data_IF_088297524826
#
_entry.id   IF_088297524826
#
_cell.length_a   1.000
_cell.length_b   1.000
_cell.length_c   1.000
_cell.angle_alpha   90.00
_cell.angle_beta   90.00
_cell.angle_gamma   90.00
#
_symmetry.space_group_name_H-M   'P 1'
#
loop_
_entity.id
_entity.type
_entity.pdbx_description
1 polymer ?
#
# COMPACT_ATOMS: atom_id res chain seq x y z
N UNK A 1 -1.45 30.91 -7.42
CA UNK A 1 -2.01 29.21 -8.31
C UNK A 1 -0.38 29.14 -8.58
N UNK A 2 0.50 29.80 -8.97
CA UNK A 2 2.10 29.67 -10.30
C UNK A 2 3.34 28.76 -8.53
N UNK A 3 2.96 29.49 -7.54
CA UNK A 3 3.54 29.17 -5.75
C UNK A 3 3.30 27.88 -5.33
N UNK A 4 1.67 27.43 -5.66
CA UNK A 4 1.62 26.12 -4.82
C UNK A 4 1.37 25.02 -6.14
N UNK A 5 1.44 25.09 -7.60
CA UNK A 5 1.84 24.17 -8.11
C UNK A 5 3.36 23.94 -8.62
N UNK A 6 4.04 24.64 -7.93
CA UNK A 6 5.94 25.08 -8.32
C UNK A 6 6.08 24.20 -6.72
N UNK A 7 5.36 24.52 -5.59
CA UNK A 7 5.24 23.78 -4.08
C UNK A 7 5.06 22.01 -4.57
N UNK A 8 4.14 21.84 -5.14
CA UNK A 8 3.66 20.13 -5.92
C UNK A 8 4.79 20.05 -6.62
N UNK A 9 5.85 20.24 -7.38
CA UNK A 9 6.61 20.21 -8.78
C UNK A 9 8.06 19.68 -7.85
N UNK A 10 8.11 20.84 -6.93
CA UNK A 10 9.12 20.30 -5.83
C UNK A 10 8.73 19.19 -4.88
N UNK A 11 7.65 19.10 -4.14
CA UNK A 11 7.53 18.27 -3.27
C UNK A 11 7.47 16.95 -4.14
N UNK A 12 6.72 16.63 -4.91
CA UNK A 12 6.66 15.03 -6.03
C UNK A 12 8.21 14.84 -6.74
N UNK A 13 9.05 16.00 -6.71
CA UNK A 13 10.09 15.61 -7.66
C UNK A 13 11.18 15.20 -5.80
N UNK A 14 10.68 15.71 -4.73
CA UNK A 14 12.07 15.62 -3.65
C UNK A 14 11.45 14.20 -3.52
N UNK A 15 10.23 13.39 -3.27
CA UNK A 15 9.96 12.25 -2.94
C UNK A 15 10.58 10.84 -3.82
N UNK A 16 10.52 11.76 -5.34
CA UNK A 16 11.32 10.79 -6.66
C UNK A 16 12.59 10.61 -6.00
N UNK A 17 13.22 11.73 -6.14
CA UNK A 17 14.99 11.77 -6.08
C UNK A 17 15.20 11.09 -4.68
N UNK A 18 14.50 11.41 -3.36
CA UNK A 18 15.07 11.23 -2.17
C UNK A 18 14.66 9.65 -1.90
N UNK A 19 13.89 9.16 -3.06
CA UNK A 19 13.31 7.57 -2.85
C UNK A 19 14.21 6.86 -4.10
N UNK A 20 14.86 7.29 -5.00
CA UNK A 20 15.63 6.57 -6.18
C UNK A 20 17.06 6.74 -5.83
N UNK A 21 17.60 7.61 -5.04
CA UNK A 21 18.83 7.82 -4.65
C UNK A 21 18.80 7.02 -3.14
N UNK A 22 17.79 6.81 -2.35
CA UNK A 22 17.85 5.74 -1.06
C UNK A 22 18.50 7.27 0.28
N UNK A 23 17.91 8.55 0.13
CA UNK A 23 18.61 9.53 0.65
C UNK A 23 17.69 9.25 2.53
N UNK A 24 19.00 8.94 2.94
CA UNK A 24 19.01 8.79 4.56
C UNK A 24 19.97 9.75 4.92
N UNK A 25 19.33 10.63 6.35
CA UNK A 25 20.12 11.15 7.18
C UNK A 25 20.69 10.03 8.53
N UNK A 26 21.66 10.08 9.43
CA UNK A 26 21.79 9.45 10.45
C UNK A 26 21.26 10.38 11.85
N UNK A 27 20.51 10.39 12.27
CA UNK A 27 20.32 11.44 13.32
C UNK A 27 20.29 10.26 14.49
N UNK A 28 21.29 10.32 15.56
CA UNK A 28 22.07 9.47 16.21
C UNK A 28 22.42 8.11 16.07
N UNK A 29 21.27 7.51 16.56
CA UNK A 29 20.83 5.85 16.27
C UNK A 29 20.29 5.31 15.53
N UNK A 30 19.11 6.43 14.81
CA UNK A 30 18.15 6.06 13.95
C UNK A 30 17.95 6.58 12.10
N UNK A 31 18.02 5.90 11.15
CA UNK A 31 18.06 6.61 10.08
C UNK A 31 16.97 6.50 9.66
N UNK A 32 16.91 7.88 9.20
CA UNK A 32 15.45 8.68 8.98
C UNK A 32 15.60 9.03 7.64
N UNK A 33 14.41 8.62 6.43
CA UNK A 33 14.38 8.41 5.36
C UNK A 33 13.98 10.27 5.43
N UNK A 34 14.63 10.97 4.58
CA UNK A 34 14.48 12.38 3.77
C UNK A 34 13.28 12.95 3.06
N UNK A 35 12.59 11.93 2.38
CA UNK A 35 11.47 12.31 1.46
C UNK A 35 10.03 13.13 1.73
N UNK A 36 10.28 13.19 2.98
CA UNK A 36 9.26 14.33 3.72
C UNK A 36 9.97 15.66 3.93
N UNK A 37 11.62 15.80 4.10
CA UNK A 37 11.37 17.46 3.95
C UNK A 37 10.68 18.28 3.99
N UNK A 38 11.03 18.07 2.15
CA UNK A 38 10.94 19.18 1.06
C UNK A 38 9.31 19.42 1.24
N UNK A 39 8.39 18.39 0.94
CA UNK A 39 7.42 18.44 1.84
C UNK A 39 7.03 19.22 2.52
N UNK A 40 7.59 19.09 3.65
CA UNK A 40 6.93 19.96 4.92
C UNK A 40 7.75 21.24 5.00
N UNK A 41 8.55 21.54 4.30
CA UNK A 41 9.02 22.84 4.06
C UNK A 41 8.35 23.95 3.06
N UNK A 42 7.52 22.58 1.88
CA UNK A 42 6.91 23.51 0.90
C UNK A 42 5.53 23.95 1.32
N UNK A 43 4.74 23.13 2.50
CA UNK A 43 3.73 23.22 3.32
C UNK A 43 3.91 24.57 4.19
N UNK A 44 5.00 24.54 5.17
CA UNK A 44 5.39 25.75 6.24
C UNK A 44 5.21 27.26 4.82
N UNK A 45 5.74 27.14 3.86
CA UNK A 45 5.94 28.25 2.98
C UNK A 45 4.42 28.81 2.32
N UNK A 46 3.85 27.57 2.10
CA UNK A 46 2.45 27.75 1.50
C UNK A 46 1.52 28.80 2.64
N UNK A 47 1.54 28.15 4.05
CA UNK A 47 0.82 28.67 5.22
C UNK A 47 1.68 30.40 5.81
N UNK A 48 2.80 29.89 5.58
CA UNK A 48 3.47 31.39 5.92
C UNK A 48 2.99 32.40 4.63
N UNK A 49 2.46 32.29 3.47
CA UNK A 49 2.52 32.76 2.46
C UNK A 49 0.94 33.57 2.55
N UNK A 50 0.23 32.67 3.59
CA UNK A 50 -1.40 33.21 3.29
C UNK A 50 -2.41 32.01 2.16
N UNK A 51 -1.00 31.49 1.09
CA UNK A 51 -2.07 30.39 0.36
C UNK A 51 -3.32 29.16 1.42
N UNK A 52 -2.95 29.23 2.23
CA UNK A 52 -3.55 28.06 3.42
C UNK A 52 -3.53 29.02 4.49
N UNK A 53 -4.79 29.69 4.83
CA UNK A 53 -4.97 29.71 6.44
C UNK A 53 -5.07 28.81 7.20
N UNK A 54 -4.27 29.65 8.56
CA UNK A 54 -4.70 28.77 9.72
C UNK A 54 -6.14 28.33 10.07
N UNK A 55 -7.01 29.41 9.82
CA UNK A 55 -8.40 29.25 10.41
C UNK A 55 -9.14 27.38 9.59
N UNK A 56 -8.62 27.76 8.08
CA UNK A 56 -8.71 26.65 7.34
C UNK A 56 -8.34 25.03 7.52
N UNK A 57 -6.77 24.88 8.31
CA UNK A 57 -5.90 23.86 8.67
C UNK A 57 -7.13 23.89 10.22
N UNK A 58 -7.05 24.36 10.93
CA UNK A 58 -7.78 24.36 12.24
C UNK A 58 -9.27 23.65 11.87
N UNK A 59 -9.71 24.08 11.29
CA UNK A 59 -11.10 23.37 10.55
C UNK A 59 -10.82 21.92 10.01
N UNK A 60 -10.04 21.34 8.75
CA UNK A 60 -9.83 20.76 8.15
C UNK A 60 -9.20 19.87 9.22
N UNK A 61 -8.32 19.97 10.50
CA UNK A 61 -7.33 18.89 11.41
C UNK A 61 -8.45 18.45 12.21
N UNK A 62 -9.42 19.39 13.09
CA UNK A 62 -10.03 19.41 14.18
C UNK A 62 -11.77 18.98 13.93
N UNK A 63 -12.29 19.96 13.05
CA UNK A 63 -13.30 19.75 12.77
C UNK A 63 -13.78 18.48 12.14
N UNK A 64 -15.12 17.99 12.52
CA UNK A 64 -15.94 16.62 12.23
C UNK A 64 -16.23 16.60 10.80
N UNK A 65 -15.20 16.29 9.83
CA UNK A 65 -15.12 16.29 8.68
C UNK A 65 -14.43 15.09 8.31
N UNK A 66 -14.95 14.08 7.26
CA UNK A 66 -14.70 12.71 6.43
C UNK A 66 -13.16 12.64 6.23
N UNK A 67 -13.11 14.24 5.54
CA UNK A 67 -11.57 14.90 5.27
C UNK A 67 -10.68 14.83 6.08
N UNK A 68 -10.70 14.75 7.35
CA UNK A 68 -10.02 14.94 8.74
C UNK A 68 -8.43 14.03 8.34
N UNK A 69 -7.74 14.30 8.11
CA UNK A 69 -6.40 13.78 7.89
C UNK A 69 -6.02 12.75 8.82
N UNK A 70 -5.85 13.65 10.23
CA UNK A 70 -5.85 12.96 11.49
C UNK A 70 -6.67 11.65 11.46
N UNK A 71 -7.68 11.30 10.90
CA UNK A 71 -8.91 9.80 10.95
C UNK A 71 -7.85 9.04 10.34
N UNK A 72 -7.63 9.39 8.69
CA UNK A 72 -7.10 8.78 7.75
C UNK A 72 -5.71 8.12 8.32
N UNK A 73 -4.70 8.90 9.08
CA UNK A 73 -3.06 8.71 9.83
C UNK A 73 -3.68 7.35 11.10
N UNK A 74 -5.22 7.82 11.62
CA UNK A 74 -5.21 6.68 12.83
C UNK A 74 -5.74 5.54 12.25
N UNK A 75 -6.17 5.38 11.12
CA UNK A 75 -6.51 4.08 10.35
C UNK A 75 -5.03 3.38 9.79
N UNK A 76 -4.18 4.46 9.29
CA UNK A 76 -2.93 4.14 8.77
C UNK A 76 -2.38 3.30 9.63
N UNK A 77 -1.86 4.20 10.49
CA UNK A 77 -0.92 4.14 11.69
C UNK A 77 -1.28 2.50 12.66
N UNK A 78 -2.02 2.43 12.48
CA UNK A 78 -3.06 1.11 13.71
C UNK A 78 -2.81 0.30 13.04
N UNK A 79 -3.04 0.25 11.51
CA UNK A 79 -3.14 -1.41 10.52
C UNK A 79 -1.42 -1.38 10.34
N UNK A 80 -0.89 -0.12 10.11
CA UNK A 80 0.69 -0.57 10.50
C UNK A 80 1.24 -1.55 11.24
N UNK A 81 0.61 -0.63 12.50
CA UNK A 81 1.37 -1.43 13.72
C UNK A 81 1.16 -3.12 13.77
N UNK A 82 -0.40 -3.40 13.83
CA UNK A 82 -0.58 -4.41 13.80
C UNK A 82 0.04 -5.74 12.39
N UNK A 83 0.19 -5.29 11.89
CA UNK A 83 0.66 -5.88 10.11
C UNK A 83 2.26 -6.10 10.54
N UNK A 84 2.90 -4.82 11.18
CA UNK A 84 4.57 -5.29 11.66
C UNK A 84 4.71 -6.16 12.71
N UNK A 85 3.82 -5.73 13.58
CA UNK A 85 3.40 -6.61 14.86
C UNK A 85 3.21 -8.72 14.46
N UNK A 86 2.59 -8.57 13.77
CA UNK A 86 2.49 -10.21 13.03
C UNK A 86 3.86 -10.62 12.22
N UNK A 87 4.70 -9.48 11.58
CA UNK A 87 5.80 -9.54 11.15
C UNK A 87 7.00 -10.50 12.19
N UNK A 88 7.37 -9.48 13.45
CA UNK A 88 8.13 -9.56 14.37
C UNK A 88 7.61 -10.65 15.18
N UNK A 89 6.42 -11.12 15.00
CA UNK A 89 6.09 -12.50 15.93
C UNK A 89 6.38 -13.55 14.94
N UNK A 90 6.60 -13.42 14.08
CA UNK A 90 7.10 -14.45 12.79
C UNK A 90 5.91 -15.14 12.64
N UNK A 91 4.90 -14.51 12.31
CA UNK A 91 3.73 -14.95 11.30
C UNK A 91 3.50 -15.69 9.92
N UNK A 92 4.77 -14.13 9.44
CA UNK A 92 4.40 -14.60 7.69
C UNK A 92 5.78 -15.26 7.35
N UNK A 93 6.53 -15.60 8.11
CA UNK A 93 7.54 -16.54 8.51
C UNK A 93 7.22 -17.75 8.47
N UNK A 94 6.74 -18.73 9.23
CA UNK A 94 5.86 -19.64 9.41
C UNK A 94 4.70 -19.54 8.17
N UNK A 95 3.70 -18.69 7.56
CA UNK A 95 3.27 -19.17 6.55
C UNK A 95 4.06 -19.46 5.37
N UNK A 96 5.03 -19.14 4.93
CA UNK A 96 6.40 -18.79 3.94
C UNK A 96 6.77 -20.61 4.26
N UNK A 97 7.12 -21.02 5.54
CA UNK A 97 7.89 -22.40 5.51
C UNK A 97 6.82 -23.05 5.04
N UNK A 98 5.64 -23.08 5.88
CA UNK A 98 4.17 -23.84 5.51
C UNK A 98 3.99 -24.20 3.86
N UNK A 99 4.12 -22.96 3.33
CA UNK A 99 4.06 -23.50 1.77
C UNK A 99 5.13 -23.67 0.76
N UNK A 100 6.48 -23.76 1.54
CA UNK A 100 7.43 -24.41 0.72
C UNK A 100 7.64 -26.05 1.29
N UNK A 101 7.46 -26.64 2.29
CA UNK A 101 7.14 -27.50 2.55
C UNK A 101 6.04 -28.60 1.35
N UNK A 102 5.08 -27.97 1.25
CA UNK A 102 3.64 -28.34 0.71
C UNK A 102 4.13 -28.37 -0.57
N UNK A 103 4.86 -27.28 -1.37
CA UNK A 103 5.53 -27.50 -2.40
C UNK A 103 6.50 -28.48 -3.06
N UNK A 104 6.74 -29.10 -2.08
CA UNK A 104 8.04 -30.48 -2.33
C UNK A 104 8.96 -29.84 -4.03
N UNK A 105 9.02 -30.58 -4.19
CA UNK A 105 10.11 -30.26 -5.89
C UNK A 105 9.75 -29.52 -6.30
N UNK A 106 8.29 -29.29 -6.83
CA UNK A 106 7.78 -28.38 -7.74
C UNK A 106 7.72 -27.09 -7.72
N UNK A 107 8.37 -26.11 -8.29
CA UNK A 107 8.70 -25.30 -8.71
C UNK A 107 7.00 -24.58 -8.77
N UNK A 108 6.58 -25.16 -10.01
CA UNK A 108 5.03 -24.56 -10.24
C UNK A 108 4.09 -24.54 -9.10
N UNK A 109 4.03 -25.90 -8.58
CA UNK A 109 3.70 -25.98 -7.27
C UNK A 109 3.47 -24.70 -6.36
N UNK A 110 5.20 -24.22 -6.12
CA UNK A 110 5.77 -23.24 -4.82
C UNK A 110 4.67 -22.13 -5.23
N UNK A 111 5.40 -21.90 -6.84
CA UNK A 111 4.65 -20.35 -7.42
C UNK A 111 2.97 -20.24 -7.25
N UNK A 112 2.59 -21.08 -7.61
CA UNK A 112 0.73 -21.31 -7.10
C UNK A 112 0.50 -20.88 -5.86
N UNK A 113 1.33 -21.59 -5.20
CA UNK A 113 0.57 -21.63 -3.62
C UNK A 113 1.48 -20.31 -2.87
N UNK A 114 2.23 -19.64 -3.12
CA UNK A 114 2.90 -18.60 -2.48
C UNK A 114 2.20 -18.01 -3.55
N UNK A 115 1.53 -17.32 -4.52
CA UNK A 115 0.70 -16.95 -4.92
C UNK A 115 -0.36 -16.35 -4.45
N UNK A 116 -1.12 -17.84 -3.82
CA UNK A 116 -2.25 -17.74 -3.26
C UNK A 116 -2.27 -17.07 -1.79
N UNK A 117 -1.15 -17.98 -0.68
CA UNK A 117 -0.95 -17.63 0.58
C UNK A 117 -0.42 -15.75 0.22
N UNK A 118 0.03 -15.05 -0.74
CA UNK A 118 0.54 -13.57 -0.19
C UNK A 118 -0.97 -13.22 -0.93
N UNK A 119 -1.55 -13.42 -1.76
CA UNK A 119 -3.55 -12.72 -1.70
C UNK A 119 -3.69 -12.40 -0.60
N UNK A 120 -4.00 -13.79 -0.34
CA UNK A 120 -4.87 -14.12 1.56
C UNK A 120 -4.45 -13.29 1.97
N UNK A 121 -3.16 -13.18 2.40
CA UNK A 121 -2.57 -12.17 3.70
C UNK A 121 -2.26 -10.97 2.95
N UNK A 122 -2.07 -10.20 2.09
CA UNK A 122 -2.45 -9.12 1.78
C UNK A 122 -3.68 -8.60 1.56
N UNK A 123 -5.02 -8.99 1.64
CA UNK A 123 -5.85 -8.52 1.71
C UNK A 123 -5.75 -8.14 3.04
N UNK A 124 -5.67 -8.56 3.92
CA UNK A 124 -5.70 -8.28 5.54
C UNK A 124 -4.68 -7.50 6.13
N UNK A 125 -3.34 -6.97 5.42
CA UNK A 125 -2.70 -6.74 5.74
C UNK A 125 -1.65 -5.59 4.59
N UNK A 126 -0.73 -4.64 4.86
CA UNK A 126 -0.09 -3.86 3.98
C UNK A 126 0.52 -4.53 3.02
N UNK A 127 0.35 -3.72 1.46
CA UNK A 127 1.34 -4.07 0.54
C UNK A 127 2.61 -4.34 1.01
N UNK A 128 3.05 -3.37 1.63
CA UNK A 128 4.70 -2.89 1.57
C UNK A 128 5.37 -4.00 2.81
N UNK A 129 4.42 -4.44 3.42
CA UNK A 129 4.75 -5.56 4.94
C UNK A 129 5.25 -6.62 3.99
N UNK A 130 4.16 -6.75 3.25
CA UNK A 130 4.42 -8.53 2.37
C UNK A 130 5.60 -8.27 1.43
N UNK A 131 5.81 -7.49 0.91
CA UNK A 131 6.66 -6.79 0.08
C UNK A 131 8.23 -7.27 1.00
N UNK A 132 8.33 -6.18 2.20
CA UNK A 132 9.38 -6.35 3.07
C UNK A 132 9.92 -7.36 3.78
N UNK A 133 8.80 -8.41 3.77
CA UNK A 133 9.26 -10.05 4.60
C UNK A 133 9.10 -10.80 3.84
N UNK A 134 8.15 -11.30 2.77
CA UNK A 134 8.24 -12.38 1.51
C UNK A 134 9.95 -11.99 0.68
N UNK A 135 9.84 -11.05 -0.04
CA UNK A 135 11.25 -10.95 -0.64
C UNK A 135 12.33 -11.43 -0.20
N UNK A 136 12.90 -10.89 1.31
CA UNK A 136 14.16 -11.61 1.58
C UNK A 136 14.49 -12.86 1.86
N UNK A 137 13.00 -13.20 2.46
CA UNK A 137 12.88 -14.79 2.63
C UNK A 137 12.92 -15.33 1.51
N UNK A 138 12.26 -15.14 0.48
CA UNK A 138 12.36 -16.05 -0.51
C UNK A 138 13.76 -16.08 -1.75
N UNK A 139 14.50 -14.81 -1.11
CA UNK A 139 15.97 -14.75 -2.18
C UNK A 139 16.43 -15.64 -1.79
N UNK A 140 15.90 -15.53 -0.10
CA UNK A 140 17.19 -16.83 1.03
C UNK A 140 16.58 -18.57 0.87
N UNK A 141 15.49 -18.57 0.75
CA UNK A 141 15.25 -19.85 0.38
C UNK A 141 15.28 -19.98 -1.17
N UNK A 142 15.53 -19.34 -2.15
CA UNK A 142 15.97 -19.80 -3.69
C UNK A 142 17.53 -20.11 -3.75
N UNK A 143 18.37 -19.49 -2.64
CA UNK A 143 19.92 -19.82 -2.83
C UNK A 143 19.72 -21.08 -2.07
N UNK A 144 19.61 -21.56 -0.76
CA UNK A 144 19.48 -22.87 -0.61
C UNK A 144 18.87 -23.89 -1.47
N UNK A 145 17.78 -23.90 -2.25
CA UNK A 145 17.11 -24.71 -3.03
C UNK A 145 17.73 -24.65 -4.65
N UNK A 146 18.84 -23.36 -4.88
CA UNK A 146 19.80 -23.82 -6.15
C UNK A 146 18.34 -22.99 -7.52
N UNK A 147 17.39 -22.02 -6.87
CA UNK A 147 16.63 -22.24 -7.89
C UNK A 147 17.13 -20.23 -8.15
N UNK A 148 16.44 -19.76 -9.36
CA UNK A 148 16.52 -18.34 -10.03
C UNK A 148 15.16 -17.98 -9.14
N UNK A 149 15.47 -16.96 -8.21
CA UNK A 149 14.76 -16.19 -7.03
C UNK A 149 13.53 -14.98 -8.24
N UNK A 150 14.05 -14.74 -9.21
CA UNK A 150 13.31 -13.80 -10.14
C UNK A 150 11.48 -13.81 -10.12
N UNK A 151 11.32 -14.63 -10.61
CA UNK A 151 9.96 -15.46 -10.79
C UNK A 151 8.84 -15.32 -9.59
N UNK A 152 9.55 -15.50 -8.12
CA UNK A 152 8.80 -15.68 -6.80
C UNK A 152 8.83 -14.25 -6.69
N UNK A 153 9.98 -13.56 -6.35
CA UNK A 153 10.13 -11.96 -5.66
C UNK A 153 9.51 -10.96 -6.81
N UNK A 154 9.70 -11.49 -7.94
CA UNK A 154 8.34 -10.37 -9.17
C UNK A 154 7.14 -10.81 -8.34
N UNK A 155 6.43 -12.19 -8.68
CA UNK A 155 5.36 -12.63 -8.38
C UNK A 155 4.76 -11.93 -6.81
N UNK A 156 5.55 -12.35 -5.81
CA UNK A 156 5.25 -11.48 -4.79
C UNK A 156 5.17 -10.31 -4.75
N UNK A 157 5.66 -9.35 -5.54
CA UNK A 157 5.43 -7.96 -5.86
C UNK A 157 4.18 -7.67 -6.09
N UNK A 158 3.58 -8.16 -7.45
CA UNK A 158 2.53 -8.09 -8.42
C UNK A 158 1.58 -8.62 -7.54
N UNK A 159 1.40 -9.42 -6.57
CA UNK A 159 0.03 -10.03 -6.02
C UNK A 159 0.12 -9.09 -4.90
N UNK A 160 0.70 -8.64 -4.30
CA UNK A 160 0.76 -7.79 -2.97
C UNK A 160 0.14 -6.77 -3.48
N UNK A 161 0.45 -5.72 -4.44
CA UNK A 161 -0.19 -4.75 -5.34
C UNK A 161 -1.59 -4.78 -5.76
N UNK A 162 -1.53 -6.09 -6.14
CA UNK A 162 -3.00 -6.29 -6.84
C UNK A 162 -4.13 -6.37 -5.95
N UNK A 163 -3.65 -7.86 -4.55
CA UNK A 163 -4.73 -7.82 -3.60
C UNK A 163 -5.00 -6.97 -2.58
N UNK A 164 -3.98 -5.84 -2.59
CA UNK A 164 -4.00 -4.54 -1.64
C UNK A 164 -5.47 -4.12 -2.01
N UNK A 165 -5.52 -3.68 -3.10
CA UNK A 165 -6.82 -2.74 -3.28
C UNK A 165 -8.17 -3.57 -2.98
N UNK A 166 -8.22 -4.77 -2.80
CA UNK A 166 -9.52 -5.29 -2.32
C UNK A 166 -10.25 -5.03 -1.13
N UNK A 167 -9.17 -4.26 0.15
CA UNK A 167 -9.79 -3.71 0.73
C UNK A 167 -9.53 -2.46 1.27
N UNK A 168 -10.37 -1.80 2.07
CA UNK A 168 -9.50 -0.16 1.92
C UNK A 168 -7.88 -0.37 3.00
N UNK A 169 -7.83 -1.33 3.91
CA UNK A 169 -6.79 -1.03 4.80
C UNK A 169 -5.69 -2.00 4.16
N UNK A 170 -5.78 -2.31 2.90
CA UNK A 170 -4.69 -2.92 2.07
C UNK A 170 -3.53 -1.92 1.90
N UNK A 171 -3.81 -0.72 1.47
CA UNK A 171 -2.55 0.25 0.68
C UNK A 171 -3.29 1.35 1.54
N UNK A 172 -2.18 2.04 1.81
CA UNK A 172 -2.12 3.55 2.27
C UNK A 172 -3.40 4.32 1.44
N UNK A 173 -3.12 4.10 0.13
CA UNK A 173 -3.56 5.25 -0.54
C UNK A 173 -4.98 5.09 -0.76
N UNK A 174 -5.37 3.36 -1.04
CA UNK A 174 -6.63 3.18 -0.66
C UNK A 174 -7.62 3.78 0.63
N UNK A 175 -6.97 3.91 1.74
CA UNK A 175 -7.17 4.31 3.31
C UNK A 175 -7.40 5.77 2.71
N UNK A 176 -6.70 6.50 2.42
CA UNK A 176 -6.68 8.35 2.19
C UNK A 176 -7.72 8.66 1.16
N UNK A 177 -8.16 7.90 -0.21
CA UNK A 177 -9.15 8.20 -0.91
C UNK A 177 -10.48 7.76 -0.49
N UNK A 178 -10.40 6.33 0.04
CA UNK A 178 -12.16 6.41 0.08
C UNK A 178 -12.74 6.85 1.69
N UNK A 179 -11.26 7.32 2.70
CA UNK A 179 -11.97 8.15 4.12
C UNK A 179 -12.29 9.04 3.27
N UNK A 180 -11.19 10.01 2.75
CA UNK A 180 -11.84 11.34 2.23
C UNK A 180 -13.17 11.81 1.62
N UNK A 181 -13.52 10.80 1.07
CA UNK A 181 -14.95 11.13 -0.06
C UNK A 181 -16.00 9.60 1.15
N UNK A 182 -15.77 9.44 2.33
CA UNK A 182 -16.68 8.46 3.14
C UNK A 182 -17.21 7.57 2.59
N UNK A 183 -16.01 6.54 1.87
CA UNK A 183 -16.44 5.69 1.63
C UNK A 183 -16.47 4.36 2.38
N UNK A 184 -17.89 4.29 3.10
CA UNK A 184 -17.95 2.88 4.01
C UNK A 184 -17.47 1.53 3.84
N UNK A 185 -16.63 0.59 4.68
CA UNK A 185 -15.85 -0.79 4.76
C UNK A 185 -16.89 -1.17 3.82
N UNK A 186 -17.97 -1.94 3.92
CA UNK A 186 -18.54 -2.59 3.08
C UNK A 186 -19.50 -2.13 1.30
N UNK A 187 -19.37 -1.21 1.80
CA UNK A 187 -19.18 -0.47 0.05
C UNK A 187 -18.08 -0.35 -0.94
N UNK A 188 -17.01 -0.11 -0.09
CA UNK A 188 -15.66 -0.31 -0.53
C UNK A 188 -15.44 -1.68 -0.97
N UNK A 189 -15.60 -2.61 -0.41
CA UNK A 189 -15.89 -4.51 -0.66
C UNK A 189 -16.69 -4.76 -1.72
N UNK A 190 -17.75 -4.07 -1.85
CA UNK A 190 -18.59 -4.56 -2.94
C UNK A 190 -18.64 -4.00 -4.48
N UNK A 191 -17.77 -2.72 -4.13
CA UNK A 191 -17.23 -1.91 -5.57
C UNK A 191 -16.24 -3.15 -5.88
N UNK A 192 -15.13 -3.07 -5.07
CA UNK A 192 -13.52 -3.41 -5.83
C UNK A 192 -13.35 -5.00 -5.79
N UNK A 193 -14.18 -5.39 -5.24
CA UNK A 193 -14.09 -7.60 -5.25
C UNK A 193 -14.22 -7.83 -6.96
N UNK A 194 -14.93 -7.61 -7.58
CA UNK A 194 -15.11 -7.85 -8.91
C UNK A 194 -13.72 -7.47 -9.31
N UNK A 195 -13.85 -5.64 -9.73
CA UNK A 195 -12.60 -5.55 -10.25
C UNK A 195 -10.87 -6.12 -9.88
N UNK A 196 -10.71 -6.13 -8.84
CA UNK A 196 -9.61 -7.37 -8.02
C UNK A 196 -9.73 -8.48 -8.55
N UNK A 197 -10.84 -9.59 -8.70
CA UNK A 197 -10.33 -10.60 -8.91
C UNK A 197 -10.23 -10.62 -10.64
N UNK A 198 -10.66 -9.90 -11.39
CA UNK A 198 -10.72 -9.49 -12.59
C UNK A 198 -8.74 -9.17 -12.73
N UNK A 199 -8.55 -7.91 -11.97
CA UNK A 199 -6.90 -7.91 -12.32
C UNK A 199 -6.12 -8.97 -11.64
N UNK A 200 -6.64 -9.83 -10.96
CA UNK A 200 -5.72 -11.17 -9.85
C UNK A 200 -5.55 -11.98 -11.31
N UNK A 201 -6.81 -12.20 -11.50
CA UNK A 201 -6.67 -13.60 -13.00
C UNK A 201 -5.56 -13.20 -13.60
N UNK A 202 -5.83 -11.76 -14.33
CA UNK A 202 -5.23 -11.14 -15.38
C UNK A 202 -3.95 -11.52 -15.17
N UNK A 203 -3.30 -10.35 -14.38
CA UNK A 203 -1.85 -10.64 -13.80
C UNK A 203 -1.12 -11.95 -13.55
N UNK A 204 -2.27 -13.08 -12.51
CA UNK A 204 -1.02 -14.18 -12.46
C UNK A 204 -0.99 -15.32 -13.79
N UNK A 205 -1.99 -15.13 -14.74
CA UNK A 205 -1.83 -15.59 -15.92
C UNK A 205 -0.86 -15.07 -16.55
N UNK A 206 -0.52 -13.68 -16.70
CA UNK A 206 0.78 -12.75 -17.53
C UNK A 206 2.03 -13.35 -16.67
N UNK A 207 1.71 -13.52 -15.23
CA UNK A 207 2.94 -14.20 -14.43
C UNK A 207 3.26 -15.36 -15.00
N UNK A 208 2.70 -15.89 -14.36
CA UNK A 208 2.60 -17.48 -15.25
C UNK A 208 3.15 -17.57 -16.39
N UNK A 209 2.90 -17.10 -17.31
CA UNK A 209 3.24 -17.07 -18.97
C UNK A 209 4.53 -16.57 -18.95
N UNK A 210 4.90 -15.41 -18.14
CA UNK A 210 6.09 -14.92 -18.23
C UNK A 210 7.19 -15.99 -17.87
N UNK A 211 7.16 -16.55 -16.63
CA UNK A 211 8.03 -17.36 -16.20
C UNK A 211 7.75 -18.81 -16.20
N UNK A 212 6.73 -19.43 -17.00
CA UNK A 212 6.55 -20.68 -16.81
C UNK A 212 7.90 -21.56 -17.43
N UNK A 213 8.27 -21.20 -18.20
CA UNK A 213 9.39 -22.11 -19.23
C UNK A 213 10.44 -22.24 -17.70
N UNK A 214 10.67 -21.04 -16.99
CA UNK A 214 12.07 -21.66 -15.91
C UNK A 214 10.82 -22.37 -14.37
N UNK A 215 9.69 -22.24 -14.40
CA UNK A 215 9.81 -22.42 -13.66
C UNK A 215 9.12 -24.26 -13.63
N UNK A 216 9.57 -24.74 -14.89
CA UNK A 216 9.38 -26.39 -15.47
C UNK A 216 10.66 -26.86 -14.76
N UNK A 217 12.22 -26.27 -13.86
CA UNK A 217 12.98 -26.85 -13.52
C UNK A 217 13.04 -27.28 -12.41
N UNK A 218 13.58 -28.22 -11.34
CA UNK A 218 13.20 -29.12 -10.18
C UNK A 218 13.93 -28.43 -9.18
N UNK A 219 12.78 -28.22 -8.10
CA UNK A 219 13.76 -27.61 -6.92
C UNK A 219 14.20 -28.77 -5.88
N UNK A 220 15.68 -28.39 -5.85
CA UNK A 220 16.48 -28.73 -4.63
C UNK A 220 15.65 -29.08 -3.36
N UNK A 221 15.21 -29.84 -2.47
CA UNK A 221 14.37 -29.62 -1.63
C UNK A 221 15.45 -29.05 -0.26
N UNK A 222 14.70 -27.73 0.63
CA UNK A 222 15.31 -27.10 1.33
C UNK A 222 14.77 -27.63 2.74
N UNK A 223 15.16 -27.80 3.61
CA UNK A 223 14.85 -27.47 5.14
C UNK A 223 14.84 -26.52 6.20
N UNK A 224 13.51 -25.66 5.78
CA UNK A 224 13.40 -24.74 6.53
C UNK A 224 12.81 -24.80 7.98
N UNK A 225 13.67 -24.77 9.23
CA UNK A 225 12.51 -24.79 10.07
C UNK A 225 12.14 -23.37 10.70
N UNK A 226 11.07 -22.84 11.12
CA UNK A 226 10.81 -21.58 11.75
C UNK A 226 9.87 -21.61 13.16
N UNK A 227 10.28 -21.76 13.92
CA UNK A 227 9.81 -22.26 15.54
C UNK A 227 9.23 -20.72 15.96
N UNK A 228 7.98 -20.87 16.51
CA UNK A 228 7.00 -19.21 16.59
C UNK A 228 7.78 -19.45 18.67
N UNK A 229 8.38 -18.89 18.61
CA UNK A 229 8.58 -18.52 20.59
C UNK A 229 7.62 -18.62 21.37
N UNK A 230 6.22 -17.75 20.60
CA UNK A 230 5.06 -17.45 21.69
C UNK A 230 3.91 -17.42 20.77
N UNK A 231 3.14 -18.87 20.75
CA UNK A 231 2.39 -18.90 20.07
C UNK A 231 0.82 -18.07 20.43
N UNK A 232 0.70 -17.73 22.16
CA UNK A 232 -0.54 -17.03 22.49
C UNK A 232 -0.11 -15.50 22.35
N UNK A 233 1.01 -15.15 22.13
CA UNK A 233 1.52 -13.81 21.50
C UNK A 233 1.04 -13.59 19.81
N UNK A 234 1.62 -15.31 19.25
CA UNK A 234 1.41 -15.02 17.90
C UNK A 234 -0.56 -14.68 17.33
N UNK A 235 -1.07 -15.85 18.36
CA UNK A 235 -2.51 -15.79 18.24
C UNK A 235 -3.39 -14.63 18.11
N UNK A 236 -2.85 -13.76 19.63
CA UNK A 236 -3.34 -12.55 19.54
C UNK A 236 -3.50 -11.41 18.85
N UNK A 237 -2.27 -11.20 17.44
CA UNK A 237 -1.84 -10.42 16.59
C UNK A 237 -3.04 -11.23 15.53
N UNK A 238 -3.14 -12.20 15.15
CA UNK A 238 -3.96 -13.13 14.33
C UNK A 238 -5.28 -12.88 14.65
N UNK A 239 -5.61 -13.47 15.50
CA UNK A 239 -7.52 -13.18 16.60
C UNK A 239 -7.52 -11.31 16.26
N UNK A 240 -6.88 -10.68 16.82
CA UNK A 240 -7.06 -9.47 16.42
C UNK A 240 -7.41 -8.16 15.47
N UNK A 241 -6.06 -9.28 14.78
CA UNK A 241 -6.46 -8.56 13.04
C UNK A 241 -7.88 -9.30 12.60
N UNK A 242 -8.35 -10.36 12.73
CA UNK A 242 -9.25 -11.06 11.87
C UNK A 242 -10.46 -10.48 12.97
N UNK A 243 -10.66 -9.87 14.37
CA UNK A 243 -11.83 -9.30 15.22
C UNK A 243 -11.89 -7.56 14.48
N UNK A 244 -10.66 -7.27 14.22
CA UNK A 244 -10.82 -5.48 13.65
C UNK A 244 -11.50 -5.78 12.16
N UNK A 245 -10.86 -6.23 11.15
CA UNK A 245 -11.78 -6.64 10.08
C UNK A 245 -13.49 -7.47 10.12
N UNK A 246 -13.66 -8.38 11.13
CA UNK A 246 -15.05 -8.25 11.43
C UNK A 246 -16.00 -6.74 12.08
N UNK A 247 -15.22 -6.15 12.97
CA UNK A 247 -15.78 -4.94 13.48
C UNK A 247 -15.69 -3.73 12.36
N UNK A 248 -14.59 -3.43 11.21
CA UNK A 248 -15.28 -3.10 9.73
C UNK A 248 -15.89 -3.42 9.26
N UNK A 249 -16.68 -4.30 9.22
CA UNK A 249 -17.48 -4.96 8.54
C UNK A 249 -19.02 -4.14 9.28
N UNK A 250 -19.14 -4.02 10.30
CA UNK A 250 -20.09 -4.06 11.22
C UNK A 250 -20.02 -2.61 11.72
N UNK A 251 -19.07 -2.01 11.35
CA UNK A 251 -18.90 -0.67 11.49
C UNK A 251 -19.62 0.22 10.55
N UNK A 252 -20.12 -0.31 9.52
CA UNK A 252 -20.46 0.37 8.20
C UNK A 252 -22.21 -0.08 8.37
N UNK A 253 -22.72 -0.66 9.53
CA UNK A 253 -24.13 -1.34 9.67
C UNK A 253 -24.45 -0.27 10.87
N UNK A 254 -23.65 -0.41 11.91
CA UNK A 254 -23.89 0.49 13.26
C UNK A 254 -23.48 1.82 13.24
N UNK A 255 -22.83 2.80 12.31
CA UNK A 255 -22.18 4.17 12.07
C UNK A 255 -21.40 4.14 12.44
N UNK A 256 -20.50 3.43 12.87
CA UNK A 256 -18.93 3.56 13.77
C UNK A 256 -17.79 3.82 12.83
N UNK A 257 -17.35 4.80 13.13
CA UNK A 257 -16.07 5.43 12.21
C UNK A 257 -14.87 4.15 12.24
N UNK A 258 -14.29 4.28 11.05
CA UNK A 258 -13.41 3.35 10.62
C UNK A 258 -12.17 3.43 11.34
N UNK A 259 -11.97 4.90 11.95
CA UNK A 259 -10.58 5.31 12.39
C UNK A 259 -10.79 4.85 13.88
N UNK A 260 -11.65 4.74 14.89
CA UNK A 260 -11.98 4.28 16.21
C UNK A 260 -11.91 2.77 16.15
N UNK A 261 -12.36 1.85 15.55
CA UNK A 261 -12.47 0.71 15.19
C UNK A 261 -10.88 0.05 14.86
N UNK A 262 -10.14 0.57 13.74
CA UNK A 262 -8.59 0.41 14.10
C UNK A 262 -7.83 0.67 15.46
N UNK A 263 -8.06 2.13 15.66
CA UNK A 263 -7.13 2.57 16.96
C UNK A 263 -7.26 1.69 17.74
N UNK A 264 -9.09 1.41 18.31
CA UNK A 264 -8.81 0.10 19.62
C UNK A 264 -8.49 -1.05 19.07
N UNK A 265 -8.77 -1.37 18.12
CA UNK A 265 -8.35 -3.13 17.98
C UNK A 265 -6.47 -3.06 18.33
N UNK A 266 -5.65 -2.05 17.24
CA UNK A 266 -4.31 -2.23 17.37
C UNK A 266 -3.86 -1.91 19.18
N UNK A 267 -4.40 -0.87 19.99
CA UNK A 267 -4.58 -1.13 21.12
C UNK A 267 -4.66 -2.38 22.36
N UNK A 268 -5.75 -3.11 21.44
CA UNK A 268 -6.19 -3.93 22.47
C UNK A 268 -4.95 -5.10 21.78
N UNK A 269 -4.74 -5.26 20.44
CA UNK A 269 -3.41 -6.27 20.31
C UNK A 269 -2.45 -5.99 20.97
N UNK A 270 -1.71 -4.55 21.12
CA UNK A 270 -0.27 -4.20 21.79
C UNK A 270 -0.78 -4.75 22.86
N UNK A 271 -1.63 -4.22 23.99
CA UNK A 271 -1.87 -4.87 25.44
C UNK A 271 -1.68 -5.61 25.16
N UNK A 272 -2.53 -7.11 24.50
CA UNK A 272 -2.75 -8.42 25.04
C UNK A 272 -1.29 -9.22 24.45
N UNK A 273 -0.25 -8.70 23.41
CA UNK A 273 0.71 -9.19 23.45
C UNK A 273 1.85 -8.43 24.43
N UNK A 274 1.90 -7.23 25.41
CA UNK A 274 2.03 -6.88 26.50
C UNK A 274 2.04 -7.75 27.58
N UNK A 275 0.97 -8.57 27.76
CA UNK A 275 0.16 -9.76 28.83
C UNK A 275 0.99 -10.81 28.13
N UNK A 276 0.73 -11.01 27.33
CA UNK A 276 0.91 -12.76 26.76
C UNK A 276 2.76 -12.67 26.68
N UNK A 277 3.30 -11.80 26.65
CA UNK A 277 4.88 -11.70 26.66
C UNK A 277 5.64 -12.09 27.74
N UNK A 278 4.89 -10.41 28.66
CA UNK A 278 5.26 -10.86 30.16
C UNK A 278 5.14 -12.23 31.16
N UNK A 279 3.95 -12.82 30.44
CA UNK A 279 3.16 -14.27 31.14
C UNK A 279 4.10 -15.19 31.00
N UNK A 280 5.09 -14.95 29.66
CA UNK A 280 6.15 -16.32 29.59
C UNK A 280 7.39 -15.60 29.79
N UNK A 281 8.07 -14.00 30.59
CA UNK A 281 8.86 -14.12 31.34
C UNK A 281 9.66 -13.26 30.18
N UNK A 282 8.91 -13.31 28.82
CA UNK A 282 9.51 -13.00 27.44
C UNK A 282 10.33 -11.71 27.68
N UNK A 283 11.20 -10.92 26.85
CA UNK A 283 11.22 -9.44 26.69
C UNK A 283 10.22 -8.77 25.74
N UNK A 284 9.64 -7.74 25.89
CA UNK A 284 8.78 -6.15 25.14
C UNK A 284 9.73 -6.63 24.12
N UNK A 285 10.49 -7.00 23.06
CA UNK A 285 11.49 -6.93 22.10
C UNK A 285 11.20 -6.59 20.74
N UNK A 286 9.32 -7.82 21.00
CA UNK A 286 9.20 -7.45 19.59
C UNK A 286 8.13 -6.56 19.31
N UNK A 287 7.71 -5.99 20.35
CA UNK A 287 7.13 -4.49 20.27
C UNK A 287 7.42 -3.21 20.17
N UNK A 288 9.09 -3.50 20.65
CA UNK A 288 9.93 -2.14 20.59
C UNK A 288 10.76 -2.38 19.18
N UNK A 289 10.23 -3.11 18.59
CA UNK A 289 10.93 -3.48 16.99
C UNK A 289 9.63 -3.00 16.75
N UNK A 290 8.14 -3.58 16.40
CA UNK A 290 7.55 -2.95 15.81
C UNK A 290 7.37 -1.38 16.24
N UNK A 291 7.23 -0.71 17.11
CA UNK A 291 7.12 0.92 17.05
C UNK A 291 8.65 1.89 16.08
N UNK A 292 9.58 0.92 16.14
CA UNK A 292 10.87 1.51 15.58
C UNK A 292 10.73 1.30 14.17
N UNK A 293 9.56 0.17 13.18
CA UNK A 293 9.54 0.02 12.52
C UNK A 293 8.26 0.66 11.76
N UNK A 294 7.51 1.42 12.64
CA UNK A 294 6.41 1.90 11.99
C UNK A 294 6.97 3.20 11.02
N UNK A 295 5.77 3.46 9.78
CA UNK A 295 6.41 3.86 9.05
C UNK A 295 6.46 5.58 9.93
N UNK A 296 7.01 6.06 10.85
CA UNK A 296 6.66 7.34 11.15
C UNK A 296 6.88 8.87 10.28
N UNK A 297 7.69 8.19 9.52
CA UNK A 297 8.19 9.66 8.25
C UNK A 297 6.81 9.89 7.35
N UNK A 298 5.89 8.81 7.40
CA UNK A 298 4.85 8.89 6.86
C UNK A 298 3.51 10.08 7.20
N UNK A 299 3.75 10.47 8.94
CA UNK A 299 3.21 11.56 9.29
C UNK A 299 3.40 12.73 9.05
N UNK A 300 4.46 13.17 9.29
CA UNK A 300 4.76 14.48 8.70
C UNK A 300 4.41 14.70 6.81
N UNK A 301 4.71 13.56 6.06
CA UNK A 301 4.97 13.72 4.79
C UNK A 301 3.19 13.95 4.72
N UNK A 302 2.40 13.08 4.64
CA UNK A 302 0.68 12.84 4.83
C UNK A 302 0.31 14.35 5.38
N UNK A 303 0.85 14.95 6.39
CA UNK A 303 0.33 16.44 6.72
C UNK A 303 0.99 17.36 5.47
N UNK A 304 1.85 17.24 5.47
CA UNK A 304 2.29 18.15 4.31
C UNK A 304 1.65 17.95 3.13
N UNK A 305 1.72 17.36 2.36
CA UNK A 305 1.43 17.07 1.41
C UNK A 305 -0.64 17.52 0.98
N UNK A 306 -1.19 16.71 2.42
CA UNK A 306 -2.55 17.90 2.25
C UNK A 306 -2.64 19.00 2.41
N UNK A 307 -1.50 19.81 3.38
CA UNK A 307 -1.43 21.12 3.04
C UNK A 307 -1.11 21.76 1.79
N UNK A 308 -0.38 21.18 0.85
CA UNK A 308 0.56 21.68 -0.51
C UNK A 308 -1.41 21.16 -1.44
N UNK A 309 -1.72 20.62 -1.36
CA UNK A 309 -3.09 19.89 -2.01
C UNK A 309 -4.45 20.88 -1.86
N UNK A 310 -4.63 21.17 -0.21
CA UNK A 310 -5.18 22.43 -0.40
C UNK A 310 -4.95 24.01 -0.98
N UNK A 311 -3.91 24.09 -0.93
CA UNK A 311 -3.14 25.16 -1.54
C UNK A 311 -3.74 24.92 -3.15
N UNK A 312 -3.60 24.10 -3.81
CA UNK A 312 -4.24 24.10 -5.33
C UNK A 312 -5.57 24.27 -4.92
N UNK A 313 -6.12 23.44 -4.44
CA UNK A 313 -7.73 23.36 -4.05
C UNK A 313 -8.36 25.25 -4.16
N UNK A 314 -7.93 25.56 -3.26
CA UNK A 314 -8.05 27.07 -3.20
C UNK A 314 -7.74 27.94 -4.23
N UNK A 315 -6.68 27.42 -4.98
CA UNK A 315 -6.02 28.63 -6.09
C UNK A 315 -7.06 27.84 -7.69
N UNK A 316 -8.21 26.91 -7.26
CA UNK A 316 -9.00 26.80 -8.76
C UNK A 316 -7.55 25.87 -9.73
N UNK A 317 -6.76 24.98 -9.17
CA UNK A 317 -5.71 24.20 -10.46
C UNK A 317 -6.36 23.11 -10.41
N UNK A 318 -7.33 22.44 -9.10
CA UNK A 318 -7.56 21.03 -9.26
C UNK A 318 -9.18 20.79 -10.03
N UNK A 319 -10.04 22.11 -9.81
CA UNK A 319 -10.98 21.78 -10.23
C UNK A 319 -10.56 22.43 -11.89
N UNK A 320 -9.97 22.61 -12.84
CA UNK A 320 -9.42 23.32 -14.06
C UNK A 320 -8.95 21.96 -14.66
N UNK A 321 -8.77 20.79 -13.90
CA UNK A 321 -8.37 19.79 -14.41
C UNK A 321 -9.02 18.53 -14.12
N UNK A 322 -10.49 18.70 -13.11
CA UNK A 322 -11.67 18.17 -13.12
C UNK A 322 -12.40 18.16 -14.33
N UNK A 323 -12.67 19.57 -14.69
CA UNK A 323 -13.58 19.97 -15.60
C UNK A 323 -13.07 19.15 -17.01
N UNK A 324 -11.54 19.01 -17.09
CA UNK A 324 -10.85 18.48 -18.41
C UNK A 324 -11.29 17.12 -18.76
N UNK A 325 -11.52 16.37 -17.38
CA UNK A 325 -11.55 14.89 -17.37
C UNK A 325 -13.24 14.36 -16.88
N UNK A 326 -14.00 15.39 -16.77
CA UNK A 326 -15.29 15.16 -16.33
C UNK A 326 -16.21 14.94 -17.48
N UNK A 327 -16.05 13.75 -17.71
CA UNK A 327 -17.05 12.84 -18.82
C UNK A 327 -17.69 11.82 -18.93
N UNK A 328 -18.40 11.44 -19.41
CA UNK A 328 -18.75 9.94 -19.21
C UNK A 328 -17.85 9.00 -19.44
N UNK A 329 -16.84 9.50 -19.47
CA UNK A 329 -15.71 8.29 -20.08
C UNK A 329 -14.88 8.46 -18.25
N UNK A 330 -15.25 9.08 -17.53
CA UNK A 330 -14.74 9.76 -15.85
C UNK A 330 -13.90 8.42 -15.78
N UNK A 331 -14.52 7.27 -15.38
CA UNK A 331 -13.72 6.15 -15.35
C UNK A 331 -12.54 5.42 -15.54
N UNK A 332 -12.41 5.73 -17.08
CA UNK A 332 -11.15 5.32 -17.81
C UNK A 332 -9.82 6.46 -17.75
N UNK A 333 -10.60 7.98 -18.03
CA UNK A 333 -9.68 8.57 -17.79
C UNK A 333 -9.04 8.99 -16.63
N UNK A 334 -9.74 8.91 -15.46
CA UNK A 334 -8.95 9.15 -14.27
C UNK A 334 -8.29 7.49 -13.54
N UNK A 335 -8.88 6.33 -13.98
CA UNK A 335 -8.21 5.34 -13.63
C UNK A 335 -6.79 5.08 -14.63
N UNK A 336 -6.93 5.64 -16.06
CA UNK A 336 -5.40 5.63 -16.67
C UNK A 336 -4.74 6.97 -16.32
N UNK A 337 -4.87 8.17 -16.06
CA UNK A 337 -4.38 9.08 -15.60
C UNK A 337 -3.51 8.89 -13.98
N UNK A 338 -4.37 8.38 -13.10
CA UNK A 338 -3.84 8.05 -12.07
C UNK A 338 -2.73 6.61 -12.17
N UNK A 339 -3.53 5.87 -12.62
CA UNK A 339 -1.83 4.89 -12.97
C UNK A 339 -0.50 5.66 -13.85
N UNK A 340 -0.87 6.42 -14.85
CA UNK A 340 0.42 7.37 -15.23
C UNK A 340 0.74 8.58 -14.40
N UNK A 341 0.09 9.05 -13.85
CA UNK A 341 0.79 9.83 -12.69
C UNK A 341 1.34 9.52 -11.39
N UNK A 342 0.87 7.93 -10.66
CA UNK A 342 1.77 7.71 -10.07
C UNK A 342 3.15 7.09 -10.60
N UNK A 343 3.31 6.95 -11.76
CA UNK A 343 5.14 6.78 -12.04
C UNK A 343 5.86 7.94 -12.15
N UNK A 344 4.94 9.18 -12.02
CA UNK A 344 5.63 10.52 -12.18
C UNK A 344 5.80 11.15 -10.87
N UNK A 345 5.37 10.65 -9.63
CA UNK A 345 5.31 11.44 -8.70
C UNK A 345 5.20 10.52 -7.12
N UNK A 346 5.19 9.19 -7.63
CA UNK A 346 4.39 8.31 -6.82
C UNK A 346 3.15 8.15 -6.59
N UNK A 347 2.51 7.30 -6.29
CA UNK A 347 1.18 6.69 -5.67
C UNK A 347 1.01 7.50 -4.76
N UNK A 348 1.53 7.29 -3.60
CA UNK A 348 1.16 8.21 -2.40
C UNK A 348 0.53 9.53 -2.44
N UNK A 349 1.73 10.80 -3.16
CA UNK A 349 1.48 12.03 -3.70
C UNK A 349 0.20 12.06 -4.46
N UNK A 350 0.27 11.36 -5.65
CA UNK A 350 -0.70 11.21 -6.95
C UNK A 350 -1.99 11.15 -6.07
N UNK A 351 -2.37 9.71 -5.00
CA UNK A 351 -4.10 10.18 -4.18
C UNK A 351 -3.89 11.13 -3.35
N UNK A 352 -2.99 11.84 -3.31
CA UNK A 352 -3.73 13.47 -2.65
C UNK A 352 -4.30 14.35 -3.19
N UNK A 353 -3.16 14.38 -4.39
CA UNK A 353 -3.54 15.17 -5.57
C UNK A 353 -4.84 14.90 -6.17
N UNK A 354 -5.05 13.77 -6.55
CA UNK A 354 -6.19 13.76 -7.01
C UNK A 354 -7.36 13.71 -6.41
N UNK A 355 -7.31 13.02 -4.72
CA UNK A 355 -8.60 13.61 -4.20
C UNK A 355 -8.82 14.99 -4.59
N UNK A 356 -7.86 15.78 -4.09
CA UNK A 356 -8.12 17.87 -4.63
C UNK A 356 -8.98 17.68 -5.99
N UNK A 357 -8.61 16.92 -6.32
CA UNK A 357 -8.95 17.12 -8.31
C UNK A 357 -10.65 16.42 -8.16
N UNK A 358 -10.73 14.84 -7.73
CA UNK A 358 -11.70 14.49 -7.49
C UNK A 358 -13.42 15.12 -6.48
N UNK A 359 -12.33 16.14 -5.49
CA UNK A 359 -13.56 17.03 -5.21
C UNK A 359 -14.37 17.89 -5.82
N UNK A 360 -13.79 17.93 -6.91
CA UNK A 360 -14.42 19.23 -8.04
C UNK A 360 -15.06 18.37 -9.34
N UNK A 361 -15.07 16.75 -8.82
CA UNK A 361 -16.11 16.41 -10.31
C UNK A 361 -17.68 16.12 -9.84
N UNK A 362 -18.46 16.12 -11.19
CA UNK A 362 -20.07 16.08 -11.04
C UNK A 362 -20.15 14.33 -9.95
N UNK A 363 -21.18 15.11 -9.51
CA UNK A 363 -21.84 13.89 -8.33
C UNK A 363 -21.92 12.93 -9.23
N UNK A 364 -22.56 12.65 -10.55
CA UNK A 364 -23.00 11.46 -11.63
C UNK A 364 -21.52 10.85 -11.42
N UNK A 365 -20.45 11.53 -11.76
CA UNK A 365 -19.32 10.72 -12.85
C UNK A 365 -17.92 10.73 -10.96
N UNK A 366 -18.63 10.92 -9.61
CA UNK A 366 -17.88 11.05 -8.56
C UNK A 366 -16.99 9.42 -8.13
N UNK A 367 -18.15 9.07 -7.79
CA UNK A 367 -18.22 7.71 -7.40
C UNK A 367 -16.88 6.65 -8.76
N UNK A 368 -17.25 6.47 -9.72
CA UNK A 368 -16.67 6.00 -10.62
C UNK A 368 -15.28 6.29 -11.12
N UNK A 369 -14.92 7.63 -10.82
CA UNK A 369 -13.84 8.27 -10.74
C UNK A 369 -12.86 8.05 -10.03
N UNK A 370 -13.52 7.99 -8.17
CA UNK A 370 -12.72 7.81 -7.54
C UNK A 370 -12.41 6.21 -7.06
N UNK A 371 -13.24 5.25 -7.95
CA UNK A 371 -12.85 3.83 -7.66
C UNK A 371 -11.46 3.37 -8.69
N UNK A 372 -11.97 4.37 -9.81
CA UNK A 372 -10.87 4.03 -10.63
C UNK A 372 -9.54 4.84 -10.34
N UNK A 373 -9.77 5.75 -9.71
CA UNK A 373 -8.58 6.23 -9.00
C UNK A 373 -7.67 5.38 -8.67
N UNK A 374 -8.54 4.68 -7.26
CA UNK A 374 -7.53 3.50 -6.40
C UNK A 374 -7.43 2.30 -7.05
N UNK A 375 -8.18 2.27 -8.47
CA UNK A 375 -7.20 0.94 -9.39
C UNK A 375 -5.91 1.60 -9.86
N UNK A 376 -5.91 2.70 -10.58
CA UNK A 376 -4.77 3.24 -11.25
C UNK A 376 -3.39 3.84 -9.90
N UNK A 377 -4.06 3.76 -8.98
CA UNK A 377 -2.96 3.71 -8.01
C UNK A 377 -2.19 2.78 -7.47
N UNK A 378 -2.93 1.53 -7.43
CA UNK A 378 -2.38 0.18 -7.09
C UNK A 378 -1.59 -0.16 -8.35
N UNK A 379 -2.13 -0.33 -10.00
CA UNK A 379 -2.02 -1.07 -11.23
C UNK A 379 -0.62 -0.26 -12.20
N UNK A 380 -0.97 0.98 -11.12
CA UNK A 380 0.54 2.36 -11.72
C UNK A 380 1.44 1.96 -11.27
N UNK A 381 1.47 1.07 -10.27
CA UNK A 381 2.61 1.12 -9.63
C UNK A 381 3.34 -0.33 -9.61
N UNK A 382 2.61 -1.01 -10.65
CA UNK A 382 3.39 -2.54 -11.08
C UNK A 382 4.46 -2.03 -12.57
N UNK A 383 4.18 -0.81 -13.06
CA UNK A 383 4.76 -0.57 -14.79
C UNK A 383 6.32 0.18 -13.88
N UNK A 384 6.65 1.23 -13.28
CA UNK A 384 7.79 1.36 -12.70
C UNK A 384 8.17 1.40 -11.07
N UNK A 385 9.64 0.81 -10.76
CA UNK A 385 9.90 0.74 -9.61
C UNK A 385 9.87 2.00 -8.58
N UNK A 386 9.50 3.47 -9.27
CA UNK A 386 9.26 4.56 -8.72
C UNK A 386 8.03 4.76 -8.81
N UNK A 387 6.89 4.10 -8.78
CA UNK A 387 5.03 4.45 -8.61
C UNK A 387 4.76 4.24 -7.48
N UNK A 388 5.52 3.53 -7.03
CA UNK A 388 5.38 3.47 -5.07
C UNK A 388 6.70 2.97 -4.66
N UNK A 389 6.80 3.39 -2.93
CA UNK A 389 7.50 3.01 -2.23
C UNK A 389 7.46 1.40 -1.78
N UNK A 390 6.72 0.84 -2.30
CA UNK A 390 7.00 -0.60 -1.78
C UNK A 390 8.00 -0.93 -3.06
N UNK A 391 7.79 -0.62 -4.15
CA UNK A 391 8.45 -0.85 -5.25
C UNK A 391 9.91 -0.50 -5.45
N UNK A 392 10.31 1.01 -4.74
CA UNK A 392 11.17 0.61 -4.41
C UNK A 392 12.12 0.45 -3.53
N UNK A 393 11.81 -0.28 -2.14
CA UNK A 393 12.09 -1.38 -1.47
C UNK A 393 12.22 -2.45 -1.77
N UNK A 394 11.23 -3.25 -2.75
CA UNK A 394 11.47 -4.31 -3.22
C UNK A 394 12.66 -4.36 -3.92
N UNK A 395 12.77 -3.22 -4.98
CA UNK A 395 14.25 -3.41 -6.12
C UNK A 395 15.44 -2.96 -5.04
N UNK A 396 15.35 -2.46 -3.79
CA UNK A 396 16.73 -2.26 -3.28
C UNK A 396 17.04 -3.60 -2.36
N UNK A 397 15.76 -4.30 -1.85
CA UNK A 397 16.34 -5.78 -1.09
C UNK A 397 16.54 -6.63 -2.28
N UNK A 398 15.89 -6.90 -3.23
CA UNK A 398 16.38 -7.73 -4.80
C UNK A 398 18.11 -7.01 -4.73
N UNK A 399 18.25 -6.23 -4.83
CA UNK A 399 19.96 -5.75 -5.19
C UNK A 399 20.85 -6.17 -4.02
N UNK A 400 20.25 -5.75 -2.95
CA UNK A 400 20.92 -5.87 -1.45
C UNK A 400 21.13 -7.98 -1.51
N UNK A 401 20.55 -8.57 -1.67
CA UNK A 401 20.30 -9.93 -2.05
C UNK A 401 21.43 -10.45 -3.02
N UNK A 402 21.59 -9.38 -3.75
CA UNK A 402 22.35 -9.96 -5.31
C UNK A 402 21.43 -10.94 -5.81
N UNK A 403 20.44 -10.44 -5.99
CA UNK A 403 19.74 -10.93 -7.24
C UNK A 403 19.79 -10.44 -8.69
N UNK A 404 20.12 -10.62 -9.87
CA UNK A 404 20.12 -9.95 -10.82
C UNK A 404 19.02 -9.57 -11.78
N UNK A 405 18.59 -8.43 -11.07
CA UNK A 405 17.58 -7.67 -12.08
C UNK A 405 17.31 -6.32 -11.77
N UNK A 406 17.12 -5.47 -12.71
CA UNK A 406 17.60 -4.06 -12.97
C UNK A 406 16.40 -3.69 -13.41
N UNK A 407 16.38 -2.01 -12.80
CA UNK A 407 15.50 -1.54 -13.24
C UNK A 407 14.78 -1.37 -14.76
N UNK A 408 15.49 -1.73 -15.47
CA UNK A 408 14.82 -1.59 -16.95
C UNK A 408 13.86 -3.11 -16.96
N UNK A 409 14.40 -4.31 -16.71
CA UNK A 409 13.96 -5.63 -16.41
C UNK A 409 12.51 -5.14 -15.62
N UNK A 410 12.73 -4.17 -14.22
CA UNK A 410 11.22 -3.93 -14.06
C UNK A 410 10.18 -3.54 -14.87
N UNK A 411 10.48 -2.72 -15.57
CA UNK A 411 9.71 -1.62 -16.35
C UNK A 411 9.21 -2.78 -17.77
N UNK A 412 10.08 -3.59 -18.21
CA UNK A 412 9.89 -4.46 -19.36
C UNK A 412 8.60 -5.46 -19.04
N UNK A 413 9.04 -5.84 -18.24
CA UNK A 413 7.47 -7.25 -16.78
C UNK A 413 6.98 -6.63 -17.15
N UNK A 414 6.89 -4.93 -16.37
CA UNK A 414 5.86 -4.10 -15.68
C UNK A 414 4.95 -3.83 -16.52
N UNK A 415 5.31 -3.11 -17.58
CA UNK A 415 4.48 -2.81 -18.96
C UNK A 415 3.66 -3.94 -19.35
N UNK A 416 4.08 -5.56 -19.67
CA UNK A 416 3.31 -6.19 -20.19
C UNK A 416 2.24 -6.68 -19.09
N UNK A 417 2.41 -6.45 -17.68
CA UNK A 417 1.52 -7.08 -16.48
C UNK A 417 0.43 -5.86 -16.78
N UNK A 418 1.01 -4.31 -16.47
CA UNK A 418 0.28 -3.11 -15.71
C UNK A 418 -0.57 -3.10 -16.70
N UNK A 419 -0.38 -2.61 -18.43
CA UNK A 419 -1.29 -2.24 -19.06
C UNK A 419 -3.05 -3.11 -19.04
N UNK A 420 -2.65 -4.80 -19.64
CA UNK A 420 -3.93 -5.36 -19.34
C UNK A 420 -4.70 -5.52 -18.16
N UNK A 421 -4.25 -6.05 -17.28
CA UNK A 421 -4.71 -5.83 -15.75
C UNK A 421 -5.06 -4.61 -14.99
N UNK A 422 -4.28 -3.44 -15.67
CA UNK A 422 -5.63 -1.93 -15.15
C UNK A 422 -6.90 -2.17 -16.35
N UNK A 423 -6.56 -2.65 -17.33
CA UNK A 423 -7.92 -2.14 -18.13
C UNK A 423 -8.83 -3.82 -17.44
N UNK A 424 -8.52 -4.91 -17.38
CA UNK A 424 -9.19 -5.83 -16.82
C UNK A 424 -10.00 -5.07 -15.76
N UNK A 425 -9.53 -4.36 -14.60
CA UNK A 425 -9.73 -4.12 -13.42
C UNK A 425 -11.08 -3.15 -14.10
N UNK A 426 -10.55 -1.86 -14.71
CA UNK A 426 -11.43 -0.97 -15.22
C UNK A 426 -12.40 -1.43 -15.57
N UNK A 427 -12.03 -2.55 -16.33
CA UNK A 427 -13.93 -3.16 -16.87
C UNK A 427 -14.09 -3.96 -15.77
N UNK A 428 -13.75 -4.78 -14.71
CA UNK A 428 -14.45 -5.09 -13.79
C UNK A 428 -15.23 -3.75 -13.33
N UNK A 429 -14.65 -2.98 -12.77
CA UNK A 429 -15.68 -1.82 -12.18
C UNK A 429 -16.48 -0.99 -13.18
N UNK A 430 -16.39 -1.21 -14.10
CA UNK A 430 -17.42 -0.84 -14.83
C UNK A 430 -18.60 -1.84 -14.81
N UNK A 431 -18.20 -2.94 -15.11
CA UNK A 431 -19.35 -3.50 -14.66
C UNK A 431 -19.97 -3.76 -13.40
N UNK A 432 -19.47 -3.21 -12.35
CA UNK A 432 -20.07 -3.15 -10.78
C UNK A 432 -21.50 -1.49 -11.04
N UNK A 433 -21.06 -0.93 -12.08
CA UNK A 433 -21.80 0.17 -12.29
C UNK A 433 -23.01 0.54 -13.40
N UNK A 434 -23.12 -1.14 -13.85
CA UNK A 434 -24.01 -1.56 -15.01
C UNK A 434 -24.95 -2.62 -14.32
N UNK A 435 -24.76 -3.14 -13.26
CA UNK A 435 -25.34 -3.92 -12.42
C UNK A 435 -26.21 -3.25 -11.10
#
# INVERSE_FOLDING_TARGET
>A
MALSVAMLCLSCLSVVVATAFGAKARIGKVRVRLYWVLPFICAVVLVATGEVPLEQLEEQFFGDSDMNPLKTLAIFLSMSAMSVYLDKVGFFKLLATKVMKHAGTSQIKLFILLYLIISLVTVFTSNSTIVLTFTPFICYFAKNSNIDPVPFVFMTYVAANTWSMFLIIGNTTNVYIATYFGVGFMDYVRMMALPTVFAAVTSFSLLFLIFRKKLKEPLQASELEVTIRNVPALAVGVAGLGVCTVLLILSSYIGLDMWIVCLCSAGAVMVGAVICLLAKGQSLHPLKKTARRMPWHLVPFLISMFVVVLALMNNGVTEKIAAAFDSELSLLSFGALSAGASNLMNNLPMSMFFVGILSSVSEANLMPAVFATVIGSNMGSLLTPVASMSAMMWLSIVKHKHVDFKFFDFVKKGAVITLPTLAAALGGLALMFII
#
